data_IF_825532125281
#
_entry.id   IF_825532125281
#
_cell.length_a   1.000
_cell.length_b   1.000
_cell.length_c   1.000
_cell.angle_alpha   90.00
_cell.angle_beta   90.00
_cell.angle_gamma   90.00
#
_symmetry.space_group_name_H-M   'P 1'
#
loop_
_entity.id
_entity.type
_entity.pdbx_description
1 polymer ?
#
# COMPACT_ATOMS: atom_id res chain seq x y z
N UNK A 1 -2.46 5.78 21.55
CA UNK A 1 -1.50 4.58 21.57
C UNK A 1 -0.31 5.51 22.07
N UNK A 2 0.27 6.27 21.06
CA UNK A 2 1.40 7.45 21.87
C UNK A 2 1.56 7.55 23.27
N UNK A 3 0.34 8.07 23.80
CA UNK A 3 -0.09 7.89 25.23
C UNK A 3 -0.20 7.01 26.04
N UNK A 4 -0.01 5.84 25.37
CA UNK A 4 0.26 4.62 26.36
C UNK A 4 1.87 4.21 26.17
N UNK A 5 2.66 5.07 25.12
CA UNK A 5 4.24 4.54 25.52
C UNK A 5 4.56 3.43 24.72
N UNK A 6 3.59 2.31 24.12
CA UNK A 6 3.47 1.79 23.49
C UNK A 6 4.95 1.66 22.09
N UNK A 7 4.58 2.66 21.62
CA UNK A 7 5.63 3.07 20.40
C UNK A 7 7.17 2.51 20.90
N UNK A 8 7.27 2.89 22.17
CA UNK A 8 8.65 2.06 22.76
C UNK A 8 9.11 0.63 23.37
N UNK A 9 10.18 0.37 22.96
CA UNK A 9 10.45 -0.92 23.30
C UNK A 9 10.34 -1.23 25.05
N UNK A 10 10.71 0.24 25.29
CA UNK A 10 10.86 0.04 27.14
C UNK A 10 8.90 -0.06 27.87
N UNK A 11 8.23 0.61 27.32
CA UNK A 11 6.99 0.06 27.20
C UNK A 11 5.54 -1.14 26.93
N UNK A 12 6.63 -2.01 26.08
CA UNK A 12 6.21 -3.51 25.73
C UNK A 12 6.91 -4.42 26.61
N UNK A 13 8.08 -4.33 27.16
CA UNK A 13 8.54 -4.58 28.06
C UNK A 13 8.41 -5.25 29.33
N UNK A 14 7.39 -3.83 29.77
CA UNK A 14 6.94 -3.87 30.96
C UNK A 14 5.57 -4.71 31.43
N UNK A 15 4.73 -5.55 29.89
CA UNK A 15 3.97 -6.35 29.73
C UNK A 15 3.92 -7.89 30.13
N UNK A 16 3.40 -8.54 30.73
CA UNK A 16 3.38 -9.82 30.42
C UNK A 16 3.85 -10.55 29.15
N UNK A 17 4.28 -12.02 28.66
CA UNK A 17 4.42 -11.81 27.09
C UNK A 17 3.25 -12.02 26.66
N UNK A 18 2.33 -12.68 26.74
CA UNK A 18 1.03 -12.59 26.11
C UNK A 18 0.75 -11.15 25.67
N UNK A 19 0.47 -10.40 26.04
CA UNK A 19 0.22 -8.99 26.32
C UNK A 19 1.00 -7.93 25.91
N UNK A 20 2.19 -7.95 26.08
CA UNK A 20 3.13 -7.59 25.17
C UNK A 20 3.08 -8.24 23.84
N UNK A 21 2.81 -9.65 23.58
CA UNK A 21 2.61 -9.65 21.58
C UNK A 21 1.48 -9.01 21.10
N UNK A 22 0.53 -8.98 22.07
CA UNK A 22 -0.92 -8.29 21.65
C UNK A 22 -0.77 -6.96 21.13
N UNK A 23 -0.50 -5.86 22.27
CA UNK A 23 -0.22 -4.73 22.08
C UNK A 23 1.17 -4.00 20.80
N UNK A 24 1.89 -5.04 21.01
CA UNK A 24 3.07 -4.75 19.97
C UNK A 24 2.21 -4.86 18.44
N UNK A 25 1.25 -6.22 18.59
CA UNK A 25 0.73 -6.18 17.05
C UNK A 25 -0.32 -4.99 16.54
N UNK A 26 -1.32 -4.36 17.53
CA UNK A 26 -1.79 -3.44 17.82
C UNK A 26 -1.35 -2.10 17.35
N UNK A 27 -0.01 -2.05 18.09
CA UNK A 27 0.69 -0.90 17.33
C UNK A 27 0.95 -0.98 15.98
N UNK A 28 1.34 -1.85 15.35
CA UNK A 28 2.13 -2.34 14.23
C UNK A 28 0.88 -1.99 13.36
N UNK A 29 -0.25 -2.94 13.56
CA UNK A 29 -1.66 -2.64 12.88
C UNK A 29 -2.31 -0.95 12.36
N UNK A 30 -1.71 -0.48 13.90
CA UNK A 30 -2.01 0.99 13.66
C UNK A 30 -0.89 1.81 12.80
N UNK A 31 0.16 1.37 12.28
CA UNK A 31 1.48 1.99 11.73
C UNK A 31 0.80 1.73 10.13
N UNK A 32 0.23 0.72 10.17
CA UNK A 32 -0.32 0.04 8.85
C UNK A 32 -1.28 1.18 8.41
N UNK A 33 -2.56 1.32 9.19
CA UNK A 33 -3.64 1.56 9.39
C UNK A 33 -3.42 3.16 8.89
N UNK A 34 -2.64 4.03 9.28
CA UNK A 34 -1.87 5.28 9.01
C UNK A 34 -1.32 5.24 7.90
N UNK A 35 -0.05 4.70 7.21
CA UNK A 35 0.33 4.60 6.03
C UNK A 35 -1.12 5.00 5.27
N UNK A 36 -1.66 3.55 4.96
CA UNK A 36 -2.45 3.35 4.29
C UNK A 36 -3.95 4.25 3.90
N UNK A 37 -4.19 4.73 5.25
CA UNK A 37 -5.16 6.08 5.40
C UNK A 37 -4.84 7.45 4.69
N UNK A 38 -3.79 7.56 4.85
CA UNK A 38 -3.15 8.33 4.69
C UNK A 38 -3.17 8.79 2.81
N UNK A 39 -3.09 7.65 2.22
CA UNK A 39 -2.94 7.86 0.75
C UNK A 39 -4.29 7.40 0.30
N UNK A 40 -5.18 7.00 1.12
CA UNK A 40 -6.84 6.57 0.61
C UNK A 40 -7.59 8.03 0.72
N UNK A 41 -7.38 8.73 1.85
CA UNK A 41 -7.71 9.82 2.18
C UNK A 41 -7.04 11.03 1.79
N UNK A 42 -6.28 11.22 1.42
CA UNK A 42 -5.24 12.24 0.65
C UNK A 42 -5.12 13.10 2.09
N UNK A 43 -4.27 12.64 3.26
CA UNK A 43 -4.20 13.45 4.07
C UNK A 43 -2.43 12.95 4.60
N UNK A 44 -2.26 14.17 5.48
CA UNK A 44 -0.67 13.65 5.99
C UNK A 44 -0.64 12.90 6.86
N UNK A 45 0.35 11.60 6.93
CA UNK A 45 0.49 10.61 8.11
C UNK A 45 0.99 11.17 9.74
N UNK A 46 0.29 10.68 10.48
CA UNK A 46 0.44 11.04 11.69
C UNK A 46 1.45 10.63 12.12
N UNK A 47 2.27 9.36 11.86
CA UNK A 47 3.07 8.40 12.19
C UNK A 47 4.74 9.17 11.86
N UNK A 48 5.59 8.94 12.16
CA UNK A 48 7.13 9.05 11.31
C UNK A 48 7.69 7.42 11.64
N UNK A 49 8.78 7.11 10.80
CA UNK A 49 9.45 5.99 11.10
C UNK A 49 10.43 6.37 12.39
N UNK A 50 10.71 7.79 13.34
CA UNK A 50 11.69 7.79 14.05
C UNK A 50 10.75 7.91 14.88
N UNK A 51 9.48 7.56 15.19
CA UNK A 51 8.18 7.93 16.64
C UNK A 51 8.22 6.83 16.81
N UNK A 52 8.71 5.92 16.78
CA UNK A 52 8.83 3.94 17.33
C UNK A 52 9.80 3.65 17.30
N UNK A 53 10.38 2.62 18.34
CA UNK A 53 11.84 2.06 18.61
C UNK A 53 11.81 0.82 18.81
N UNK A 54 10.12 0.07 18.58
CA UNK A 54 9.48 -1.43 19.17
C UNK A 54 10.19 -2.00 18.13
N UNK A 55 10.32 -3.42 18.24
CA UNK A 55 11.06 -4.79 17.89
C UNK A 55 9.81 -4.85 16.36
N UNK A 56 10.82 -5.27 15.45
CA UNK A 56 9.84 -5.87 14.33
C UNK A 56 9.44 -7.13 14.67
N UNK A 57 8.14 -7.79 14.15
CA UNK A 57 7.89 -8.58 14.91
C UNK A 57 8.67 -9.82 14.18
N UNK A 58 8.98 -11.00 14.97
CA UNK A 58 9.19 -12.56 14.25
C UNK A 58 8.40 -13.49 14.40
N UNK A 59 8.96 -14.52 13.90
CA UNK A 59 8.06 -15.61 14.31
C UNK A 59 8.09 -16.38 16.03
N UNK A 60 9.03 -15.82 16.54
CA UNK A 60 8.94 -16.00 18.05
C UNK A 60 8.63 -15.38 18.58
N UNK A 61 7.83 -14.10 18.39
CA UNK A 61 6.83 -13.12 19.00
C UNK A 61 5.63 -13.89 18.97
N UNK A 62 5.09 -14.63 17.99
CA UNK A 62 3.77 -15.47 18.07
C UNK A 62 4.15 -16.84 18.36
N UNK A 63 5.50 -17.78 18.90
CA UNK A 63 5.55 -18.83 19.21
C UNK A 63 4.67 -19.17 20.57
N UNK A 64 4.02 -18.30 21.43
CA UNK A 64 3.39 -18.39 23.02
C UNK A 64 1.85 -18.04 22.67
N UNK A 65 1.81 -17.16 21.19
CA UNK A 65 0.08 -16.67 21.29
C UNK A 65 -0.97 -17.83 20.05
N UNK A 66 -1.71 -17.37 19.53
CA UNK A 66 -3.04 -18.19 18.88
C UNK A 66 -3.24 -16.88 18.19
N UNK A 67 -2.29 -15.73 18.62
CA UNK A 67 -3.05 -14.39 17.79
C UNK A 67 -2.13 -14.26 16.22
N UNK A 68 -2.38 -15.10 15.75
CA UNK A 68 -2.07 -14.46 14.21
C UNK A 68 -3.29 -14.71 13.20
N UNK A 69 -3.58 -13.40 12.18
CA UNK A 69 -4.83 -13.36 11.90
C UNK A 69 -5.22 -13.76 11.09
N UNK A 70 -5.22 -15.42 11.61
CA UNK A 70 -5.47 -16.43 10.53
C UNK A 70 -4.67 -16.44 8.85
N UNK A 71 -3.42 -15.49 8.92
CA UNK A 71 -2.58 -15.58 7.61
C UNK A 71 -1.60 -16.73 8.00
N UNK A 72 -1.98 -18.13 7.63
CA UNK A 72 -1.16 -19.29 7.41
C UNK A 72 -0.21 -19.69 8.76
N UNK A 73 1.10 -19.79 8.86
CA UNK A 73 1.97 -20.04 9.47
C UNK A 73 2.46 -18.54 10.18
N UNK A 74 3.53 -18.88 11.44
CA UNK A 74 4.13 -17.57 12.41
C UNK A 74 4.97 -17.03 10.97
N UNK A 75 6.01 -18.16 10.42
CA UNK A 75 6.70 -17.52 9.33
C UNK A 75 5.85 -16.24 8.39
N UNK A 76 5.12 -17.12 8.01
CA UNK A 76 4.22 -16.64 6.73
C UNK A 76 3.19 -15.28 7.43
N UNK A 77 3.13 -14.83 8.60
CA UNK A 77 2.68 -13.64 8.91
C UNK A 77 3.53 -12.72 9.35
N UNK A 78 4.86 -13.27 9.38
CA UNK A 78 5.90 -12.36 9.53
C UNK A 78 6.12 -11.76 8.59
N UNK A 79 6.28 -12.57 7.45
CA UNK A 79 6.69 -12.25 5.91
C UNK A 79 5.68 -11.19 5.22
N UNK A 80 4.28 -11.84 5.08
CA UNK A 80 3.25 -10.90 5.08
C UNK A 80 3.37 -9.30 5.84
N UNK A 81 3.59 -9.65 7.04
CA UNK A 81 3.44 -7.83 8.28
C UNK A 81 4.79 -6.96 7.78
N UNK A 82 5.88 -8.33 7.42
CA UNK A 82 7.04 -7.60 7.24
C UNK A 82 6.79 -6.24 5.38
N UNK A 83 6.40 -7.00 4.38
CA UNK A 83 6.04 -6.76 2.91
C UNK A 83 5.03 -5.41 3.41
N UNK A 84 4.10 -6.04 3.83
CA UNK A 84 3.00 -4.66 4.50
C UNK A 84 3.56 -3.52 5.22
N UNK A 85 4.16 -3.76 6.20
CA UNK A 85 4.87 -2.30 6.68
C UNK A 85 5.67 -1.90 6.17
N UNK A 86 6.99 -2.19 5.14
CA UNK A 86 7.46 -1.74 3.85
C UNK A 86 6.87 -1.04 2.88
N UNK A 87 5.51 -1.59 2.88
CA UNK A 87 4.51 -0.82 1.75
C UNK A 87 4.28 0.52 2.32
N UNK A 88 3.40 0.65 3.62
CA UNK A 88 2.64 1.39 4.69
C UNK A 88 3.91 2.71 4.83
N UNK A 89 5.66 2.06 4.64
CA UNK A 89 6.37 3.46 5.03
C UNK A 89 6.57 4.58 3.57
N UNK A 90 6.33 3.41 2.46
CA UNK A 90 6.68 4.19 1.21
C UNK A 90 5.26 4.99 0.93
N UNK A 91 4.18 4.13 1.60
CA UNK A 91 2.75 5.36 1.23
C UNK A 91 2.77 6.19 1.78
N UNK A 92 3.45 6.35 3.16
CA UNK A 92 3.94 7.23 4.09
C UNK A 92 4.63 8.43 3.18
N UNK A 93 5.56 7.88 2.96
CA UNK A 93 6.57 8.97 1.98
C UNK A 93 5.82 9.58 1.29
N UNK A 94 4.89 8.57 0.39
CA UNK A 94 4.08 9.28 -0.92
C UNK A 94 2.81 10.06 -1.00
N UNK A 95 2.71 10.02 0.46
CA UNK A 95 1.21 10.76 0.85
C UNK A 95 2.05 12.61 1.42
N UNK A 96 3.48 12.08 2.44
CA UNK A 96 3.83 13.68 2.41
C UNK A 96 4.74 14.36 0.92
N UNK A 97 4.78 13.47 0.36
CA UNK A 97 5.31 14.45 -1.01
C UNK A 97 4.38 14.91 -1.61
N UNK A 98 2.89 13.93 -2.06
CA UNK A 98 2.13 14.20 -2.63
C UNK A 98 1.15 15.68 -2.62
N UNK A 99 0.67 15.31 -0.75
CA UNK A 99 -0.58 16.05 -0.48
C UNK A 99 -0.29 16.91 0.33
N UNK A 100 0.78 18.06 -0.42
CA UNK A 100 0.98 19.53 0.19
C UNK A 100 0.43 20.69 -0.37
N UNK A 101 0.12 21.74 0.08
CA UNK A 101 -0.38 23.20 -0.97
C UNK A 101 0.93 23.19 -1.93
N UNK A 102 1.62 23.07 -1.72
CA UNK A 102 2.98 23.78 -3.12
C UNK A 102 2.80 22.41 -4.03
N UNK A 103 1.85 21.44 -3.81
CA UNK A 103 1.95 20.78 -5.25
C UNK A 103 0.63 20.54 -5.24
N UNK A 104 -0.19 21.07 -5.00
CA UNK A 104 -1.26 21.82 -6.00
C UNK A 104 -1.64 22.99 -6.47
N UNK A 105 -0.70 23.95 -6.12
CA UNK A 105 -0.17 24.84 -6.79
C UNK A 105 0.63 25.05 -8.00
N UNK A 106 1.62 24.62 -7.76
CA UNK A 106 2.51 24.23 -8.42
C UNK A 106 2.53 23.14 -9.98
N UNK A 107 2.19 22.24 -8.67
CA UNK A 107 2.36 20.76 -10.01
C UNK A 107 3.63 19.92 -9.32
N UNK A 108 3.27 18.62 -10.08
CA UNK A 108 4.26 17.77 -9.00
C UNK A 108 5.65 17.65 -9.83
N UNK A 109 6.85 17.58 -9.00
CA UNK A 109 7.80 17.37 -9.84
C UNK A 109 8.48 16.02 -10.60
N UNK A 110 8.49 16.27 -11.85
CA UNK A 110 9.09 14.75 -12.58
C UNK A 110 9.92 13.88 -11.99
N UNK A 111 10.64 14.21 -11.10
CA UNK A 111 12.10 13.59 -9.93
C UNK A 111 10.89 12.98 -8.80
N UNK A 112 10.11 13.79 -8.37
CA UNK A 112 9.69 13.52 -7.17
C UNK A 112 8.23 11.94 -7.53
N UNK A 113 7.73 11.94 -8.92
CA UNK A 113 6.81 10.78 -9.62
C UNK A 113 8.07 9.76 -10.03
N UNK A 114 9.42 9.87 -10.09
CA UNK A 114 10.46 9.02 -10.90
C UNK A 114 10.72 7.91 -9.61
N UNK A 115 10.73 8.64 -8.53
CA UNK A 115 11.49 8.66 -7.44
C UNK A 115 10.33 7.80 -6.59
N UNK A 116 9.19 7.64 -6.51
CA UNK A 116 8.08 7.10 -6.33
C UNK A 116 7.87 6.01 -6.71
N UNK A 117 7.52 6.24 -8.28
CA UNK A 117 7.38 4.80 -9.18
C UNK A 117 8.71 3.83 -8.47
N UNK A 118 9.89 3.91 -8.31
CA UNK A 118 11.23 3.12 -8.67
C UNK A 118 11.19 2.22 -7.00
N UNK A 119 10.61 3.48 -5.99
CA UNK A 119 10.07 2.64 -4.50
C UNK A 119 9.29 1.69 -4.89
N UNK A 120 7.91 1.91 -5.53
CA UNK A 120 6.99 1.25 -5.81
C UNK A 120 7.30 -0.12 -6.76
N UNK A 121 8.02 -0.20 -7.98
CA UNK A 121 8.26 -0.91 -8.28
C UNK A 121 9.78 -2.02 -7.39
N UNK A 122 10.68 -1.60 -6.58
CA UNK A 122 11.34 -1.97 -5.61
C UNK A 122 10.28 -3.12 -4.74
N UNK A 123 9.13 -2.49 -4.26
CA UNK A 123 8.77 -3.27 -3.45
C UNK A 123 7.78 -4.61 -3.99
N UNK A 124 7.04 -3.83 -5.16
CA UNK A 124 6.84 -5.18 -6.31
C UNK A 124 7.77 -6.17 -6.14
N UNK A 125 9.07 -6.28 -6.65
CA UNK A 125 9.98 -7.00 -7.26
C UNK A 125 10.57 -7.69 -6.02
N UNK A 126 10.43 -7.15 -4.80
CA UNK A 126 10.52 -8.04 -3.61
C UNK A 126 9.76 -8.95 -3.00
N UNK A 127 8.62 -8.40 -2.94
CA UNK A 127 7.10 -8.64 -2.02
C UNK A 127 6.19 -9.49 -2.70
N UNK A 128 5.69 -8.50 -3.91
CA UNK A 128 4.70 -8.73 -4.47
C UNK A 128 4.23 -10.89 -5.34
N UNK A 129 6.01 -10.95 -4.83
CA UNK A 129 5.21 -12.75 -5.63
C UNK A 129 5.04 -13.26 -4.82
N UNK A 130 5.39 -12.76 -2.93
CA UNK A 130 5.82 -13.91 -1.96
C UNK A 130 4.24 -13.72 -1.26
N UNK A 131 3.81 -12.48 -0.70
CA UNK A 131 2.54 -12.06 -0.59
C UNK A 131 1.41 -11.85 -1.32
N UNK A 132 1.18 -10.90 -2.98
CA UNK A 132 0.22 -11.04 -3.57
C UNK A 132 -0.65 -12.84 -4.07
N UNK A 133 -0.88 -12.49 -5.11
CA UNK A 133 -1.65 -13.18 -5.63
C UNK A 133 -0.84 -13.90 -6.55
N UNK A 134 -0.55 -15.50 -6.85
CA UNK A 134 0.66 -15.94 -7.79
C UNK A 134 -0.12 -16.07 -8.99
N UNK A 135 1.13 -15.89 -10.06
CA UNK A 135 0.35 -15.91 -11.52
C UNK A 135 -0.77 -16.91 -11.50
N UNK A 136 -0.70 -18.55 -11.57
CA UNK A 136 -1.31 -19.68 -11.74
C UNK A 136 -2.10 -20.03 -10.58
N UNK A 137 -3.26 -19.17 -10.70
CA UNK A 137 -4.45 -19.35 -9.71
C UNK A 137 -5.10 -20.59 -9.54
N UNK A 138 -3.98 -21.55 -9.44
CA UNK A 138 -4.74 -22.50 -9.90
C UNK A 138 -4.29 -23.49 -7.70
N UNK A 139 -4.17 -22.99 -6.82
CA UNK A 139 -4.69 -24.09 -5.87
C UNK A 139 -6.36 -23.91 -4.94
N UNK A 140 -6.54 -24.50 -4.54
CA UNK A 140 -7.46 -24.53 -3.16
C UNK A 140 -7.29 -23.39 -2.39
N UNK A 141 -7.13 -22.27 -2.62
CA UNK A 141 -6.85 -21.48 -1.38
C UNK A 141 -8.19 -21.38 -0.27
N UNK A 142 -8.06 -21.38 0.96
CA UNK A 142 -8.93 -21.13 2.13
C UNK A 142 -9.18 -19.36 1.76
N UNK A 143 -10.40 -19.37 2.93
CA UNK A 143 -10.56 -18.02 2.80
C UNK A 143 -9.78 -16.77 2.88
N UNK A 144 -9.12 -16.79 3.98
CA UNK A 144 -8.21 -16.48 4.93
C UNK A 144 -6.57 -16.09 4.03
N UNK A 145 -6.18 -17.24 3.18
CA UNK A 145 -5.23 -17.16 2.27
C UNK A 145 -5.52 -16.03 1.24
N UNK A 146 -6.81 -16.52 0.39
CA UNK A 146 -7.62 -15.78 -0.59
C UNK A 146 -8.14 -14.44 -0.48
N UNK A 147 -8.36 -14.29 1.06
CA UNK A 147 -7.97 -12.76 1.15
C UNK A 147 -7.30 -11.93 1.68
N UNK A 148 -6.26 -12.57 1.80
CA UNK A 148 -5.07 -12.07 2.52
C UNK A 148 -4.32 -11.71 1.27
N UNK A 149 -3.75 -12.39 0.20
CA UNK A 149 -2.99 -12.45 -1.27
C UNK A 149 -3.83 -11.08 -1.63
N UNK A 150 -5.13 -11.60 -2.40
CA UNK A 150 -5.80 -10.13 -3.18
C UNK A 150 -5.60 -8.70 -2.23
N UNK A 151 -6.22 -8.82 -0.73
CA UNK A 151 -5.64 -7.64 -0.44
C UNK A 151 -4.69 -6.77 -0.61
N UNK A 152 -3.44 -7.92 -0.39
CA UNK A 152 -1.80 -7.07 -0.10
C UNK A 152 -1.59 -7.00 -1.62
N UNK A 153 -2.03 -7.86 -2.69
CA UNK A 153 -1.47 -7.41 -4.05
C UNK A 153 -2.52 -6.49 -4.60
N UNK A 154 -4.31 -6.04 -4.38
CA UNK A 154 -4.81 -4.85 -5.15
C UNK A 154 -4.31 -3.99 -3.78
N UNK A 155 -4.12 -3.50 -2.63
CA UNK A 155 -2.78 -2.70 -1.36
C UNK A 155 -2.15 -1.94 -2.55
N UNK A 156 -1.02 -3.16 -2.77
CA UNK A 156 0.01 -2.42 -3.99
C UNK A 156 -0.49 -1.28 -4.79
N UNK A 157 -1.46 -1.97 -5.86
CA UNK A 157 -2.06 -2.00 -6.94
C UNK A 157 -2.52 -0.41 -7.17
N UNK A 158 -3.54 -0.44 -5.83
CA UNK A 158 -3.99 0.68 -6.30
C UNK A 158 -3.13 2.26 -6.02
N UNK A 159 -2.09 2.00 -5.30
CA UNK A 159 -0.67 3.18 -5.12
C UNK A 159 -0.42 3.93 -6.52
N UNK A 160 -0.62 2.80 -7.49
CA UNK A 160 -0.37 3.74 -8.80
C UNK A 160 -1.47 4.10 -9.46
N UNK A 161 -2.54 3.81 -9.07
CA UNK A 161 -4.11 4.67 -9.45
C UNK A 161 -3.77 5.89 -8.38
N UNK A 162 -3.27 6.15 -7.06
CA UNK A 162 -3.18 6.52 -6.62
C UNK A 162 -2.35 7.86 -6.85
N UNK A 163 -1.33 7.85 -7.41
CA UNK A 163 -0.06 8.61 -7.78
C UNK A 163 -0.60 8.81 -9.20
N UNK A 164 -1.35 8.11 -10.05
CA UNK A 164 -1.47 8.78 -11.69
C UNK A 164 -2.53 9.71 -11.19
N UNK A 165 -3.78 9.96 -10.44
CA UNK A 165 -4.41 9.97 -9.88
C UNK A 165 -3.91 11.98 -9.16
N UNK A 166 -2.80 11.66 -8.08
CA UNK A 166 -2.20 12.98 -7.97
C UNK A 166 -1.79 14.11 -9.27
N UNK A 167 -1.23 12.99 -10.13
CA UNK A 167 -0.87 13.46 -11.43
C UNK A 167 -1.68 13.90 -12.33
N UNK A 168 -3.09 13.36 -12.77
CA UNK A 168 -4.07 14.21 -13.40
C UNK A 168 -4.94 15.45 -12.39
N UNK A 169 -4.40 15.58 -10.89
CA UNK A 169 -5.27 16.63 -10.23
C UNK A 169 -4.34 17.64 -10.40
N UNK A 170 -3.04 17.42 -10.12
CA UNK A 170 -2.20 18.61 -9.77
C UNK A 170 -0.75 19.36 -11.07
N UNK A 171 -1.10 18.06 -11.91
CA UNK A 171 -0.29 18.21 -13.31
C UNK A 171 1.46 18.09 -12.99
N UNK A 172 2.45 18.08 -13.76
CA UNK A 172 3.56 17.70 -14.26
C UNK A 172 4.46 19.13 -13.79
N UNK A 173 4.81 19.57 -13.17
CA UNK A 173 5.15 20.79 -12.55
C UNK A 173 6.19 21.18 -14.18
N UNK A 174 6.98 20.59 -14.34
CA UNK A 174 8.26 20.52 -15.46
C UNK A 174 7.43 20.58 -16.79
N UNK A 175 6.45 20.22 -16.89
CA UNK A 175 5.93 20.47 -18.39
C UNK A 175 5.12 21.71 -18.08
N UNK A 176 4.53 22.38 -16.71
CA UNK A 176 3.63 23.68 -17.16
C UNK A 176 4.48 24.87 -17.05
N UNK A 177 6.24 24.45 -16.40
CA UNK A 177 6.78 25.79 -17.51
C UNK A 177 7.69 25.84 -18.77
N UNK A 178 6.78 25.42 -19.83
CA UNK A 178 7.19 24.94 -21.32
C UNK A 178 7.84 25.91 -21.98
N UNK A 179 8.89 25.44 -22.68
CA UNK A 179 9.02 25.79 -23.32
C UNK A 179 11.45 25.16 -23.80
N UNK A 180 11.25 23.66 -23.54
CA UNK A 180 12.72 23.46 -23.82
C UNK A 180 13.22 22.78 -25.29
N UNK A 181 13.90 22.97 -26.03
CA UNK A 181 14.20 22.30 -27.51
C UNK A 181 15.64 21.34 -27.12
N UNK A 182 15.41 20.97 -25.47
CA UNK A 182 16.53 19.47 -24.87
C UNK A 182 16.20 18.68 -25.23
N UNK A 183 14.60 18.04 -25.33
CA UNK A 183 13.88 16.89 -25.34
C UNK A 183 13.49 16.82 -24.13
N UNK A 184 13.63 17.51 -23.41
CA UNK A 184 13.52 16.75 -21.26
C UNK A 184 12.06 16.71 -21.34
N UNK A 185 10.98 17.43 -22.22
CA UNK A 185 9.20 17.06 -22.63
C UNK A 185 8.73 15.94 -22.99
N UNK A 186 9.62 15.44 -23.49
CA UNK A 186 9.42 14.09 -24.37
C UNK A 186 9.82 12.54 -23.14
N UNK A 187 10.87 13.02 -22.35
CA UNK A 187 11.04 12.34 -21.15
C UNK A 187 10.14 11.85 -19.97
N UNK A 188 9.89 13.45 -19.88
CA UNK A 188 8.48 13.64 -19.17
C UNK A 188 7.01 13.17 -19.32
N UNK A 189 6.77 13.07 -20.64
CA UNK A 189 5.73 12.69 -21.45
C UNK A 189 5.68 10.89 -21.12
N UNK A 190 7.05 10.53 -21.88
CA UNK A 190 7.00 9.22 -21.41
C UNK A 190 6.60 8.48 -19.95
N UNK A 191 7.21 9.24 -18.77
CA UNK A 191 6.88 9.22 -18.00
C UNK A 191 5.69 9.15 -17.49
N UNK A 192 4.69 9.96 -17.80
CA UNK A 192 3.33 10.42 -17.60
C UNK A 192 2.55 9.04 -18.65
N UNK A 193 2.90 8.88 -19.59
CA UNK A 193 2.54 7.57 -20.40
C UNK A 193 2.79 6.28 -19.87
N UNK A 194 3.75 6.33 -18.69
CA UNK A 194 4.55 5.09 -18.10
C UNK A 194 3.44 4.68 -17.05
N UNK A 195 3.23 5.87 -16.29
CA UNK A 195 2.50 6.22 -14.87
C UNK A 195 1.14 5.50 -15.04
N UNK A 196 0.70 6.02 -16.26
CA UNK A 196 -0.73 6.12 -16.67
C UNK A 196 -1.03 4.32 -17.33
N UNK A 197 0.01 3.99 -17.82
CA UNK A 197 -0.35 2.40 -18.67
C UNK A 197 0.24 1.63 -17.43
N UNK A 198 1.19 1.87 -15.60
CA UNK A 198 0.51 1.05 -14.81
C UNK A 198 -0.28 1.44 -13.93
N UNK A 199 -1.37 2.38 -13.74
CA UNK A 199 -2.48 2.48 -13.26
C UNK A 199 -3.64 2.11 -14.13
N UNK A 200 -3.56 1.64 -14.89
CA UNK A 200 -4.53 0.89 -16.01
C UNK A 200 -4.56 -0.75 -15.88
N UNK A 201 -2.71 -0.89 -15.62
CA UNK A 201 -2.84 -2.44 -15.37
C UNK A 201 -3.45 -2.57 -14.07
N UNK A 202 -2.85 -1.41 -13.09
CA UNK A 202 -3.23 -1.80 -11.52
C UNK A 202 -4.75 -1.98 -11.23
N UNK A 203 -5.53 -1.20 -11.94
CA UNK A 203 -7.28 -1.33 -12.25
C UNK A 203 -7.76 -2.25 -12.90
N UNK A 204 -7.08 -3.04 -13.53
CA UNK A 204 -7.64 -4.21 -14.71
C UNK A 204 -6.90 -5.69 -13.20
N UNK A 205 -6.07 -5.02 -12.75
CA UNK A 205 -5.65 -6.74 -11.80
C UNK A 205 -6.23 -6.20 -10.35
N UNK A 206 -6.74 -5.25 -9.78
CA UNK A 206 -8.18 -5.18 -8.98
C UNK A 206 -9.08 -5.47 -9.33
N UNK A 207 -9.81 -5.10 -10.42
CA UNK A 207 -11.30 -6.24 -10.99
C UNK A 207 -11.10 -7.44 -11.11
N UNK A 208 -9.85 -7.67 -11.73
CA UNK A 208 -9.16 -9.54 -11.69
C UNK A 208 -9.32 -10.15 -10.47
N UNK A 209 -9.21 -9.58 -9.50
CA UNK A 209 -9.08 -10.04 -7.79
C UNK A 209 -10.28 -9.86 -7.18
N UNK A 210 -11.05 -8.90 -7.34
CA UNK A 210 -12.36 -8.58 -7.03
C UNK A 210 -12.90 -9.48 -7.29
N UNK A 211 -12.92 -9.97 -9.00
CA UNK A 211 -14.24 -11.02 -9.68
C UNK A 211 -13.07 -12.41 -8.84
N UNK A 212 -12.37 -12.44 -8.54
CA UNK A 212 -12.00 -13.98 -7.89
C UNK A 212 -12.61 -14.07 -6.63
N UNK A 213 -12.80 -12.70 -5.57
CA UNK A 213 -13.22 -13.25 -4.04
C UNK A 213 -14.55 -13.22 -4.34
N UNK A 214 -15.24 -12.48 -5.53
CA UNK A 214 -16.80 -12.22 -5.74
C UNK A 214 -17.38 -14.17 -6.11
N UNK A 215 -16.42 -14.68 -6.88
CA UNK A 215 -16.93 -15.94 -7.62
C UNK A 215 -16.49 -16.82 -6.06
N UNK A 216 -16.39 -16.94 -5.54
CA UNK A 216 -15.88 -17.78 -4.35
C UNK A 216 -16.59 -17.04 -3.07
N UNK A 217 -17.24 -16.08 -3.34
CA UNK A 217 -18.19 -15.91 -2.64
C UNK A 217 -17.52 -15.25 -1.08
N UNK A 218 -16.40 -14.92 -1.18
CA UNK A 218 -15.38 -14.29 -0.06
C UNK A 218 -15.80 -12.90 0.47
N UNK A 219 -16.27 -12.12 -0.65
CA UNK A 219 -16.35 -11.21 -0.35
C UNK A 219 -18.12 -10.77 0.28
N UNK A 220 -18.93 -11.72 0.58
CA UNK A 220 -19.90 -11.61 1.30
C UNK A 220 -19.46 -11.40 2.75
N UNK A 221 -18.09 -12.43 3.22
CA UNK A 221 -17.91 -12.49 4.43
C UNK A 221 -17.18 -11.15 5.12
N UNK A 222 -16.28 -10.93 4.19
CA UNK A 222 -15.95 -9.30 4.15
C UNK A 222 -16.00 -8.66 2.82
N UNK A 223 -16.94 -7.61 2.98
CA UNK A 223 -17.22 -6.52 1.88
C UNK A 223 -16.13 -5.37 1.65
N UNK A 224 -15.58 -5.02 2.82
CA UNK A 224 -14.78 -3.94 3.09
C UNK A 224 -13.26 -4.38 2.51
N UNK A 225 -13.04 -5.33 2.60
CA UNK A 225 -11.10 -5.91 2.87
C UNK A 225 -10.26 -5.34 1.24
N UNK A 226 -11.55 -5.35 -0.06
CA UNK A 226 -11.10 -4.06 -1.29
C UNK A 226 -11.71 -3.40 -1.49
N UNK A 227 -12.64 -2.19 -0.31
CA UNK A 227 -13.15 -1.62 -0.77
C UNK A 227 -12.86 0.17 -1.49
N UNK A 228 -11.46 0.35 -0.87
CA UNK A 228 -11.12 1.39 -1.47
C UNK A 228 -10.49 1.17 -2.98
N UNK A 229 -9.71 -0.07 -2.69
CA UNK A 229 -8.71 -0.36 -4.20
C UNK A 229 -10.24 -0.63 -4.91
N UNK A 230 -11.13 -1.58 -5.11
CA UNK A 230 -12.17 -1.79 -5.79
C UNK A 230 -13.25 -0.28 -6.31
N UNK A 231 -13.31 1.00 -5.55
CA UNK A 231 -13.60 1.95 -6.07
C UNK A 231 -12.95 2.86 -6.55
N UNK A 232 -11.17 2.79 -6.04
CA UNK A 232 -10.48 3.79 -7.54
C UNK A 232 -10.30 2.79 -8.37
N UNK A 233 -10.07 1.86 -8.26
CA UNK A 233 -9.90 0.74 -9.91
C UNK A 233 -11.26 1.19 -11.10
N UNK A 234 -12.36 0.66 -10.60
CA UNK A 234 -13.73 1.47 -10.65
C UNK A 234 -13.93 2.36 -11.62
N UNK A 235 -13.71 3.40 -10.66
CA UNK A 235 -13.90 5.25 -10.61
C UNK A 235 -12.18 5.37 -12.33
N UNK A 236 -11.41 4.57 -12.03
CA UNK A 236 -10.22 4.72 -13.45
C UNK A 236 -10.87 4.04 -14.82
N UNK A 237 -11.05 3.02 -14.50
CA UNK A 237 -11.52 2.28 -15.87
C UNK A 237 -13.12 2.60 -16.39
N UNK A 238 -13.84 3.45 -15.37
CA UNK A 238 -14.98 4.51 -15.85
C UNK A 238 -14.67 5.74 -16.84
N UNK A 239 -13.53 6.70 -16.10
CA UNK A 239 -13.42 7.52 -16.96
C UNK A 239 -12.44 7.14 -18.45
N UNK A 240 -12.17 5.98 -18.27
CA UNK A 240 -11.64 5.42 -20.00
C UNK A 240 -12.37 4.99 -20.86
N UNK A 241 -13.95 5.21 -20.21
CA UNK A 241 -14.98 4.24 -21.17
C UNK A 241 -14.60 2.72 -21.07
N UNK A 242 -13.62 2.02 -20.17
CA UNK A 242 -13.63 0.75 -20.14
C UNK A 242 -14.51 0.37 -19.00
N UNK A 243 -15.22 -1.17 -19.52
CA UNK A 243 -16.12 -1.46 -18.24
C UNK A 243 -15.66 -2.46 -17.53
#
# INVERSE_FOLDING_TARGET
MLELRINYKLGTLALDDSRGASMVMAWWMACLADGFSSAYFKSKPTLDDDDYNIQALTAATFSTSTETLGIGTPTEFVTWYTAMHVLAREVRCMSRMLWTPVMAEEGIPAKVIQDLITRLNRWRDVYLNTVGVPSNFEADWNFVAAVSACSSDATFHVMYIILHQAVEDFGIRDLQRGSDPSGINADIESLQATLAGEAVHSALRIAALTGVLTTNGYLRLDPNVLHHSTYAAGLLLARQGRP
#
